data_IF_664521208204
#
_entry.id   IF_664521208204
#
_cell.length_a   1.000
_cell.length_b   1.000
_cell.length_c   1.000
_cell.angle_alpha   90.00
_cell.angle_beta   90.00
_cell.angle_gamma   90.00
#
_symmetry.space_group_name_H-M   'P 1'
#
loop_
_entity.id
_entity.type
_entity.pdbx_description
1 polymer ?
#
# COMPACT_ATOMS: atom_id res chain seq x y z
N UNK A 1 -7.62 -17.79 -52.01
CA UNK A 1 -6.60 -16.73 -52.58
C UNK A 1 -7.12 -15.97 -51.15
N UNK A 2 -7.24 -15.77 -50.24
CA UNK A 2 -6.76 -14.42 -49.13
C UNK A 2 -6.60 -14.27 -47.58
N UNK A 3 -5.33 -14.13 -47.20
CA UNK A 3 -5.42 -14.40 -45.82
C UNK A 3 -4.90 -15.65 -45.13
N UNK A 4 -4.39 -16.65 -45.44
CA UNK A 4 -3.41 -17.56 -44.57
C UNK A 4 -2.04 -17.03 -43.82
N UNK A 5 -2.46 -15.75 -43.28
CA UNK A 5 -1.63 -15.23 -42.70
C UNK A 5 -1.11 -15.63 -40.99
N UNK A 6 -0.60 -16.63 -41.08
CA UNK A 6 -0.02 -17.36 -40.13
C UNK A 6 0.80 -16.24 -39.67
N UNK A 7 0.01 -15.28 -38.58
CA UNK A 7 1.08 -14.14 -38.09
C UNK A 7 1.77 -14.91 -37.02
N UNK A 8 2.83 -15.03 -37.51
CA UNK A 8 4.63 -15.04 -36.50
C UNK A 8 4.61 -13.82 -35.39
N UNK A 9 4.04 -13.22 -34.30
CA UNK A 9 4.16 -12.49 -33.55
C UNK A 9 6.11 -12.08 -33.90
N UNK A 10 6.14 -10.70 -34.49
CA UNK A 10 7.38 -10.34 -34.55
C UNK A 10 7.62 -9.73 -33.34
N UNK A 11 8.78 -10.00 -32.68
CA UNK A 11 9.40 -9.19 -31.43
C UNK A 11 8.95 -8.09 -30.90
N UNK A 12 8.51 -7.16 -31.87
CA UNK A 12 8.33 -5.85 -32.04
C UNK A 12 6.44 -5.86 -31.08
N UNK A 13 5.70 -6.83 -31.68
CA UNK A 13 4.68 -6.95 -31.25
C UNK A 13 4.79 -8.10 -29.35
N UNK A 14 5.41 -8.48 -29.46
CA UNK A 14 5.15 -9.32 -28.01
C UNK A 14 5.84 -8.37 -27.17
N UNK A 15 6.95 -7.05 -27.35
CA UNK A 15 7.26 -6.22 -26.87
C UNK A 15 6.02 -5.44 -26.21
N UNK A 16 5.26 -4.85 -27.38
CA UNK A 16 3.74 -4.29 -27.05
C UNK A 16 3.03 -5.12 -26.14
N UNK A 17 2.84 -5.92 -26.23
CA UNK A 17 1.79 -6.43 -25.24
C UNK A 17 2.41 -6.77 -23.73
N UNK A 18 4.03 -6.95 -23.66
CA UNK A 18 4.22 -7.06 -22.73
C UNK A 18 4.58 -5.36 -21.87
N UNK A 19 4.20 -4.13 -22.74
CA UNK A 19 3.84 -2.83 -22.08
C UNK A 19 2.61 -2.49 -20.96
N UNK A 20 1.43 -3.64 -21.34
CA UNK A 20 0.24 -3.37 -20.73
C UNK A 20 0.60 -3.25 -19.22
N UNK A 21 1.00 -4.77 -19.12
CA UNK A 21 1.51 -5.18 -17.16
C UNK A 21 2.54 -4.04 -16.95
N UNK A 22 3.92 -3.74 -17.47
CA UNK A 22 4.68 -3.04 -17.48
C UNK A 22 4.56 -1.47 -16.81
N UNK A 23 3.34 -0.65 -17.51
CA UNK A 23 2.01 0.55 -17.80
C UNK A 23 2.09 0.15 -15.75
N UNK A 24 1.19 -1.09 -15.77
CA UNK A 24 0.15 -1.57 -14.54
C UNK A 24 1.70 -1.46 -12.78
N UNK A 25 2.88 -2.12 -13.39
CA UNK A 25 3.74 -1.89 -12.46
C UNK A 25 4.54 -0.69 -11.93
N UNK A 26 4.37 0.47 -13.11
CA UNK A 26 4.61 1.55 -13.07
C UNK A 26 3.56 2.54 -12.47
N UNK A 27 2.84 2.69 -12.67
CA UNK A 27 1.13 3.10 -11.56
C UNK A 27 1.63 2.97 -10.12
N UNK A 28 1.84 0.98 -9.92
CA UNK A 28 1.54 0.86 -8.53
C UNK A 28 2.58 1.63 -7.86
N UNK A 29 3.97 1.82 -8.49
CA UNK A 29 5.24 1.90 -8.11
C UNK A 29 4.74 3.73 -7.38
N UNK A 30 3.78 4.62 -8.35
CA UNK A 30 3.61 5.54 -7.84
C UNK A 30 2.60 5.67 -6.24
N UNK A 31 1.88 5.14 -6.35
CA UNK A 31 1.05 4.61 -5.28
C UNK A 31 1.85 4.12 -4.30
N UNK A 32 3.18 2.86 -4.50
CA UNK A 32 3.75 2.07 -2.97
C UNK A 32 4.49 3.77 -2.89
N UNK A 33 5.26 4.57 -3.84
CA UNK A 33 5.44 5.89 -3.29
C UNK A 33 4.86 6.60 -2.54
N UNK A 34 3.51 7.17 -2.69
CA UNK A 34 2.31 7.46 -1.99
C UNK A 34 2.46 6.81 -0.32
N UNK A 35 2.33 5.85 -0.39
CA UNK A 35 1.82 4.94 0.64
C UNK A 35 3.19 4.78 1.65
N UNK A 36 4.63 4.52 1.49
CA UNK A 36 5.42 4.33 1.99
C UNK A 36 5.76 5.90 2.49
N UNK A 37 5.87 7.02 1.92
CA UNK A 37 5.81 8.02 2.63
C UNK A 37 4.89 8.64 3.96
N UNK A 38 3.83 8.24 3.52
CA UNK A 38 2.81 8.15 4.38
C UNK A 38 2.72 6.73 5.62
N UNK A 39 3.23 6.25 5.61
CA UNK A 39 3.97 4.94 6.90
C UNK A 39 4.68 5.29 7.48
N UNK A 40 6.05 5.83 6.53
CA UNK A 40 7.42 6.80 7.50
C UNK A 40 6.66 7.48 8.45
N UNK A 41 5.85 8.45 7.86
CA UNK A 41 5.54 9.61 8.55
C UNK A 41 4.52 9.29 9.94
N UNK A 42 3.67 8.16 9.45
CA UNK A 42 2.65 8.02 11.15
C UNK A 42 3.82 6.85 11.67
N UNK A 43 5.02 6.07 11.30
CA UNK A 43 5.67 5.79 11.93
C UNK A 43 6.44 6.36 13.45
N UNK A 44 6.97 7.85 12.55
CA UNK A 44 7.80 8.41 13.17
C UNK A 44 6.88 9.30 14.24
N UNK A 45 5.59 9.75 13.84
CA UNK A 45 4.65 10.29 14.85
C UNK A 45 4.55 9.71 16.07
N UNK A 46 4.65 7.90 16.01
CA UNK A 46 4.27 7.12 16.76
C UNK A 46 5.10 7.10 17.71
N UNK A 47 7.11 7.54 17.25
CA UNK A 47 8.40 7.13 17.85
C UNK A 47 8.44 8.55 18.92
N UNK A 48 7.92 9.81 18.15
CA UNK A 48 7.79 10.85 18.99
C UNK A 48 6.55 10.75 20.14
N UNK A 49 5.59 10.39 20.43
CA UNK A 49 4.79 10.35 21.13
C UNK A 49 5.16 8.95 22.27
N UNK A 50 5.56 8.28 21.84
CA UNK A 50 6.05 7.56 22.41
C UNK A 50 7.46 7.85 23.40
N UNK A 51 8.47 8.47 22.44
CA UNK A 51 9.79 9.07 23.60
C UNK A 51 9.23 10.68 24.30
N UNK A 52 8.02 10.81 24.36
CA UNK A 52 7.11 11.70 25.57
C UNK A 52 6.25 11.25 26.11
N UNK A 53 6.12 10.28 25.79
CA UNK A 53 5.64 9.69 27.19
C UNK A 53 6.52 9.15 27.99
N UNK A 54 7.56 8.34 27.26
CA UNK A 54 8.51 8.15 28.13
C UNK A 54 9.27 9.08 28.89
N UNK A 55 9.45 10.09 28.55
CA UNK A 55 9.79 11.10 29.25
C UNK A 55 9.04 11.42 30.55
N UNK A 56 7.64 11.92 30.36
CA UNK A 56 6.50 12.04 31.30
C UNK A 56 7.00 11.04 32.10
N UNK A 57 6.69 9.29 32.20
CA UNK A 57 7.02 8.21 33.06
C UNK A 57 8.02 8.75 33.60
N UNK A 58 9.41 8.80 33.29
CA UNK A 58 10.49 9.46 34.10
C UNK A 58 10.43 10.09 35.26
N UNK A 59 9.95 11.23 34.88
CA UNK A 59 9.23 12.01 36.03
C UNK A 59 8.44 12.19 36.75
N UNK A 60 7.63 11.23 36.94
CA UNK A 60 6.76 11.13 37.75
C UNK A 60 7.79 9.75 38.83
N UNK A 61 8.71 9.31 38.43
CA UNK A 61 9.46 8.25 39.46
C UNK A 61 9.76 9.41 40.55
N UNK A 62 10.13 10.90 40.29
CA UNK A 62 10.48 12.02 41.50
C UNK A 62 10.07 12.65 42.80
N UNK A 63 8.03 12.61 41.70
CA UNK A 63 7.34 13.22 42.58
C UNK A 63 5.73 12.63 41.77
N UNK A 64 4.85 12.65 42.59
CA UNK A 64 3.45 12.51 42.03
C UNK A 64 3.09 13.11 41.01
N UNK A 65 2.26 12.61 39.70
CA UNK A 65 1.91 13.58 38.48
C UNK A 65 1.07 14.23 38.41
N UNK A 66 1.12 15.64 38.23
CA UNK A 66 0.26 16.68 38.36
C UNK A 66 -1.20 15.86 37.28
N UNK A 67 -2.20 16.48 37.75
CA UNK A 67 -3.69 16.57 36.79
C UNK A 67 -3.39 16.55 35.60
N UNK A 68 -2.73 17.54 35.31
CA UNK A 68 -2.34 18.06 33.79
C UNK A 68 -1.74 16.60 33.19
N UNK A 69 -0.72 16.47 34.02
CA UNK A 69 0.61 15.29 33.21
C UNK A 69 -0.29 13.89 32.96
N UNK A 70 -1.00 13.61 34.03
CA UNK A 70 -2.52 12.71 33.51
C UNK A 70 -3.22 12.33 32.72
N UNK A 71 -3.55 13.91 32.47
CA UNK A 71 -4.62 13.93 31.23
C UNK A 71 -3.97 13.55 29.61
N UNK A 72 -2.53 14.45 29.93
CA UNK A 72 -1.54 14.49 29.13
C UNK A 72 -0.95 13.00 28.38
N UNK A 73 -0.79 12.09 29.73
CA UNK A 73 -0.37 10.99 29.52
C UNK A 73 -1.56 10.11 28.93
N UNK A 74 -2.99 9.81 29.09
CA UNK A 74 -4.09 9.30 28.26
C UNK A 74 -3.93 9.92 27.29
N UNK A 75 -4.54 10.99 26.86
CA UNK A 75 -4.51 11.55 25.59
C UNK A 75 -3.40 11.51 24.34
N UNK A 76 -1.56 10.89 24.99
CA UNK A 76 -0.82 10.18 24.36
C UNK A 76 -1.32 9.24 24.09
N UNK A 77 -1.69 8.32 25.24
CA UNK A 77 -1.63 6.86 24.98
C UNK A 77 -3.21 6.41 24.03
N UNK A 78 -4.04 7.59 23.55
CA UNK A 78 -4.95 7.39 22.82
C UNK A 78 -4.32 7.99 21.70
N UNK A 79 -4.27 8.76 21.25
CA UNK A 79 -3.45 9.18 19.82
C UNK A 79 -2.27 8.48 19.63
N UNK A 80 -1.42 7.40 19.86
CA UNK A 80 -1.12 6.36 20.03
C UNK A 80 -1.37 5.36 19.53
N UNK A 81 -2.71 4.70 20.24
CA UNK A 81 -3.68 3.21 19.57
C UNK A 81 -4.15 3.57 18.24
N UNK A 82 -4.80 5.13 18.07
CA UNK A 82 -5.27 5.36 16.60
C UNK A 82 -4.53 5.62 15.64
N UNK A 83 -2.94 6.20 16.02
CA UNK A 83 -2.03 5.98 15.02
C UNK A 83 -1.52 4.72 14.32
N UNK A 84 -1.65 3.38 15.58
CA UNK A 84 -1.40 2.40 15.53
C UNK A 84 -2.19 1.47 14.46
N UNK A 85 -3.30 1.56 14.47
CA UNK A 85 -4.29 1.01 13.69
C UNK A 85 -4.38 1.96 12.29
N UNK A 86 -3.85 2.82 12.13
CA UNK A 86 -3.66 3.53 10.87
C UNK A 86 -1.89 2.95 9.76
N UNK A 87 -1.44 3.16 10.87
CA UNK A 87 0.07 2.36 10.28
C UNK A 87 -0.58 0.96 9.90
N UNK A 88 -1.62 -0.30 10.32
CA UNK A 88 -1.82 -1.35 9.60
C UNK A 88 -2.31 -1.01 8.59
N UNK A 89 -3.49 -0.58 8.46
CA UNK A 89 -3.84 0.04 7.14
C UNK A 89 -2.77 0.71 5.92
N UNK A 90 -2.12 1.40 5.87
CA UNK A 90 -0.61 2.19 5.78
C UNK A 90 -0.03 0.61 4.99
N UNK A 91 -0.01 -0.68 5.67
CA UNK A 91 1.14 -1.21 5.69
C UNK A 91 0.64 -2.34 5.06
N UNK A 92 -1.00 -2.46 5.30
CA UNK A 92 -1.47 -3.47 4.30
C UNK A 92 -1.73 -2.92 2.53
N UNK A 93 -1.77 -1.92 2.66
CA UNK A 93 -1.88 -1.15 1.76
C UNK A 93 -0.23 -1.20 0.43
N UNK A 94 0.42 -1.70 0.97
CA UNK A 94 1.69 -1.29 0.34
C UNK A 94 2.07 -3.14 0.36
N UNK A 95 1.56 -3.81 0.75
CA UNK A 95 1.77 -4.98 0.62
C UNK A 95 1.25 -5.68 -0.42
N UNK A 96 -0.16 -4.99 -0.40
CA UNK A 96 -1.01 -5.46 -1.65
C UNK A 96 -0.63 -5.03 -3.20
N UNK A 97 0.19 -3.38 -2.99
CA UNK A 97 0.70 -3.13 -4.15
C UNK A 97 1.95 -3.91 -4.47
N UNK A 98 2.30 -4.39 -3.46
CA UNK A 98 3.43 -4.88 -3.67
C UNK A 98 3.41 -5.98 -4.75
N UNK A 99 2.56 -7.25 -3.96
CA UNK A 99 2.14 -8.10 -4.35
C UNK A 99 1.53 -7.75 -5.83
N UNK A 100 0.50 -7.07 -5.93
CA UNK A 100 0.56 -6.43 -7.39
C UNK A 100 1.49 -6.62 -8.71
N UNK A 101 2.55 -5.69 -7.98
CA UNK A 101 4.00 -5.49 -9.49
C UNK A 101 4.41 -7.04 -9.22
N UNK A 102 4.40 -7.71 -8.10
CA UNK A 102 4.77 -9.14 -8.61
C UNK A 102 3.98 -9.78 -9.02
N UNK A 103 2.73 -9.63 -9.46
CA UNK A 103 1.76 -10.39 -10.28
C UNK A 103 1.89 -10.11 -11.81
N UNK A 104 1.90 -8.78 -11.97
CA UNK A 104 2.22 -8.01 -13.18
C UNK A 104 3.80 -8.29 -13.86
N UNK A 105 4.79 -8.51 -12.75
CA UNK A 105 5.91 -8.91 -13.32
C UNK A 105 6.19 -10.34 -14.05
N UNK A 106 5.28 -11.14 -13.13
CA UNK A 106 4.92 -12.53 -13.80
C UNK A 106 3.98 -12.60 -14.90
N UNK A 107 3.34 -12.13 -15.05
CA UNK A 107 2.13 -11.62 -16.36
C UNK A 107 3.12 -11.63 -17.83
N UNK A 108 3.99 -10.70 -17.39
CA UNK A 108 4.74 -10.03 -18.37
C UNK A 108 5.75 -11.12 -18.64
N UNK A 109 6.48 -11.50 -18.07
CA UNK A 109 6.90 -12.60 -18.34
C UNK A 109 6.26 -14.23 -18.67
N UNK A 110 5.11 -14.49 -18.12
CA UNK A 110 4.08 -16.00 -19.01
C UNK A 110 3.69 -15.17 -20.38
N UNK A 111 3.72 -13.84 -20.83
CA UNK A 111 3.42 -13.47 -22.39
C UNK A 111 4.62 -13.52 -23.13
N UNK A 112 5.64 -13.26 -22.61
CA UNK A 112 7.45 -13.35 -23.61
C UNK A 112 7.19 -14.96 -23.73
N UNK A 113 7.27 -15.99 -22.52
CA UNK A 113 7.00 -16.80 -22.61
C UNK A 113 6.60 -18.02 -23.51
N UNK A 114 5.14 -17.19 -23.32
CA UNK A 114 3.70 -18.35 -24.47
C UNK A 114 4.04 -17.58 -25.49
N UNK A 115 5.07 -16.74 -26.14
CA UNK A 115 5.51 -16.45 -27.92
C UNK A 115 6.55 -17.24 -28.19
N UNK A 116 7.32 -17.84 -27.51
CA UNK A 116 8.75 -18.72 -27.87
C UNK A 116 8.29 -20.51 -27.72
N UNK A 117 7.44 -20.74 -26.06
CA UNK A 117 6.52 -21.96 -26.31
C UNK A 117 5.21 -22.01 -26.88
N UNK A 118 4.83 -23.15 -27.55
CA UNK A 118 3.45 -22.93 -28.12
C UNK A 118 2.57 -24.07 -27.39
N UNK A 119 2.46 -23.29 -26.01
CA UNK A 119 2.02 -24.29 -24.82
C UNK A 119 0.44 -23.84 -24.86
N UNK A 120 -0.44 -24.41 -25.51
CA UNK A 120 -1.98 -24.37 -25.46
C UNK A 120 -3.06 -23.67 -23.94
N UNK A 121 -2.11 -24.25 -22.65
CA UNK A 121 -2.61 -23.56 -21.42
C UNK A 121 -2.46 -22.27 -20.88
N UNK A 122 -0.98 -21.86 -21.61
CA UNK A 122 -0.76 -20.34 -21.29
C UNK A 122 -1.23 -19.70 -20.93
N UNK A 123 -2.34 -18.79 -21.27
CA UNK A 123 -3.24 -18.12 -22.27
C UNK A 123 -4.31 -17.57 -20.65
N UNK A 124 -4.64 -18.81 -20.44
CA UNK A 124 -5.24 -18.72 -18.99
C UNK A 124 -4.64 -18.91 -18.16
N UNK A 125 -3.32 -19.25 -17.43
CA UNK A 125 -2.62 -18.41 -16.61
C UNK A 125 -2.46 -17.14 -16.58
N UNK A 126 -1.83 -16.25 -17.78
CA UNK A 126 -1.85 -14.84 -18.23
C UNK A 126 -2.84 -14.05 -17.65
N UNK A 127 -3.80 -14.26 -17.95
CA UNK A 127 -5.49 -13.71 -17.70
C UNK A 127 -6.13 -13.92 -16.58
N UNK A 128 -5.40 -14.88 -16.00
CA UNK A 128 -5.91 -14.80 -13.96
C UNK A 128 -4.88 -14.07 -13.46
N UNK A 129 -3.36 -14.28 -13.98
CA UNK A 129 -2.80 -13.59 -12.95
C UNK A 129 -2.65 -12.30 -13.19
N UNK A 130 -2.86 -11.74 -14.12
CA UNK A 130 -3.56 -10.02 -14.66
C UNK A 130 -4.31 -9.88 -13.79
N UNK A 131 -5.55 -10.89 -13.65
CA UNK A 131 -6.86 -10.39 -12.80
C UNK A 131 -6.20 -10.28 -11.42
N UNK A 132 -5.51 -11.47 -10.94
CA UNK A 132 -5.43 -10.94 -9.62
C UNK A 132 -4.28 -10.11 -9.38
N UNK A 133 -3.29 -9.54 -10.28
CA UNK A 133 -2.69 -8.46 -10.08
C UNK A 133 -3.65 -6.70 -9.84
N UNK A 134 -5.00 -6.73 -10.31
CA UNK A 134 -5.70 -5.98 -10.61
C UNK A 134 -6.96 -6.12 -9.40
N UNK A 135 -7.30 -6.91 -9.33
CA UNK A 135 -7.88 -7.35 -7.33
C UNK A 135 -7.22 -6.82 -6.21
N UNK A 136 -5.43 -6.79 -6.68
CA UNK A 136 -5.07 -6.60 -5.65
C UNK A 136 -4.47 -5.07 -5.76
N UNK A 137 -4.59 -4.67 -6.32
CA UNK A 137 -4.56 -3.45 -6.52
C UNK A 137 -5.96 -2.77 -6.34
N UNK A 138 -6.98 -3.13 -6.40
CA UNK A 138 -7.96 -2.27 -5.88
C UNK A 138 -8.14 -2.62 -4.24
N UNK A 139 -7.74 -4.10 -3.41
CA UNK A 139 -7.97 -4.11 -2.02
C UNK A 139 -6.93 -2.79 -1.89
N UNK A 140 -5.62 -3.04 -2.60
CA UNK A 140 -4.59 -1.57 -1.73
C UNK A 140 -5.29 -0.26 -2.19
N UNK A 141 -5.55 0.37 -2.88
CA UNK A 141 -6.42 1.44 -3.01
C UNK A 141 -7.68 1.63 -2.19
N UNK A 142 -8.53 1.04 -1.79
CA UNK A 142 -9.39 0.80 -0.65
C UNK A 142 -8.79 0.86 0.80
N UNK A 143 -7.87 -0.04 0.97
CA UNK A 143 -7.37 0.16 1.86
C UNK A 143 -6.60 1.78 2.33
N UNK A 144 -5.93 2.17 1.37
CA UNK A 144 -5.34 3.18 1.52
C UNK A 144 -6.76 4.39 1.70
N UNK A 145 -7.98 4.62 1.06
CA UNK A 145 -9.09 5.09 1.26
C UNK A 145 -9.50 5.13 2.55
N UNK A 146 -9.64 4.05 3.29
CA UNK A 146 -10.04 3.84 4.39
C UNK A 146 -8.94 4.65 5.59
N UNK A 147 -7.30 4.44 5.36
CA UNK A 147 -6.62 5.64 6.03
C UNK A 147 -7.13 6.87 5.90
N UNK A 148 -7.21 7.22 4.95
CA UNK A 148 -7.59 8.66 4.67
C UNK A 148 -8.43 9.23 5.09
N UNK A 149 -9.37 8.49 5.47
CA UNK A 149 -10.86 8.45 5.65
C UNK A 149 -10.60 8.49 7.62
N UNK A 150 -10.30 8.01 8.00
CA UNK A 150 -9.73 7.75 9.04
C UNK A 150 -9.02 8.59 9.68
N UNK A 151 -7.90 9.09 8.99
CA UNK A 151 -6.92 10.09 9.31
C UNK A 151 -7.76 11.51 8.96
N UNK A 152 -8.88 11.53 8.20
CA UNK A 152 -9.81 13.10 8.43
C UNK A 152 -10.59 12.54 9.35
N UNK A 153 -11.08 11.92 10.07
CA UNK A 153 -12.13 11.33 11.55
C UNK A 153 -11.24 11.98 12.38
N UNK A 154 -10.14 11.95 12.84
CA UNK A 154 -8.94 12.09 14.31
C UNK A 154 -8.81 13.86 13.77
N UNK A 155 -8.47 14.39 12.98
CA UNK A 155 -8.60 15.52 12.99
C UNK A 155 -9.90 16.38 13.17
N UNK A 156 -10.62 15.92 12.72
CA UNK A 156 -12.26 16.65 12.78
C UNK A 156 -12.45 16.60 14.63
N UNK A 157 -12.12 15.32 15.49
CA UNK A 157 -12.48 15.33 16.57
C UNK A 157 -11.33 16.52 17.35
N UNK A 158 -10.20 16.54 16.69
CA UNK A 158 -9.32 17.80 17.52
C UNK A 158 -9.66 18.97 17.04
N UNK A 159 -10.01 19.37 16.43
CA UNK A 159 -10.90 20.62 16.03
C UNK A 159 -11.47 21.16 17.32
N UNK A 160 -12.86 19.65 17.17
CA UNK A 160 -14.06 20.29 17.68
C UNK A 160 -13.70 20.33 19.29
N UNK A 161 -12.96 19.60 19.52
CA UNK A 161 -12.12 18.85 21.07
C UNK A 161 -11.58 20.80 21.89
N UNK A 162 -11.45 21.39 20.73
CA UNK A 162 -10.97 23.11 21.18
C UNK A 162 -11.93 24.38 21.05
N UNK A 163 -13.43 24.30 20.63
CA UNK A 163 -14.47 24.71 21.02
C UNK A 163 -15.35 24.50 21.83
#
# INVERSE_FOLDING_TARGET
MENLFSGQLNAVSIIQLMLAPAIMISACGLLLLGMNNRYSLVVNRIRLLNEEKRRMLIKVGEKPPSLDENIRLESISKQISFLVYRVKLVRNSVISYAIAVALFVITSILIGVSSVLPLFKLNYFIIITFLLGMISVLIGVLLAGFETKKGYDIIKFEVHSHD
#
